data_IF_329456241152
#
_entry.id   IF_329456241152
#
_cell.length_a   1.000
_cell.length_b   1.000
_cell.length_c   1.000
_cell.angle_alpha   90.00
_cell.angle_beta   90.00
_cell.angle_gamma   90.00
#
_symmetry.space_group_name_H-M   'P 1'
#
loop_
_entity.id
_entity.type
_entity.pdbx_description
1 polymer ?
#
# COMPACT_ATOMS: atom_id res chain seq x y z
N UNK A 1 -7.26 -19.80 17.03
CA UNK A 1 -7.82 -19.39 15.13
C UNK A 1 -7.25 -17.62 15.36
N UNK A 2 -6.89 -16.86 15.06
CA UNK A 2 -6.95 -15.38 14.88
C UNK A 2 -8.27 -15.06 14.15
N UNK A 3 -8.85 -14.47 14.70
CA UNK A 3 -10.15 -14.44 14.90
C UNK A 3 -10.54 -12.84 13.51
N UNK A 4 -10.98 -13.47 12.01
CA UNK A 4 -10.78 -12.41 11.07
C UNK A 4 -11.34 -11.30 11.66
N UNK A 5 -10.26 -10.08 11.77
CA UNK A 5 -10.43 -9.04 11.79
C UNK A 5 -11.38 -7.88 10.98
N UNK A 6 -11.45 -8.53 9.69
CA UNK A 6 -12.44 -7.55 8.98
C UNK A 6 -13.82 -7.52 9.15
N UNK A 7 -14.39 -8.52 10.15
CA UNK A 7 -15.62 -8.77 10.27
C UNK A 7 -15.63 -7.55 11.87
N UNK A 8 -15.00 -7.07 12.26
CA UNK A 8 -14.74 -6.08 13.44
C UNK A 8 -14.82 -4.69 12.82
N UNK A 9 -14.29 -4.55 11.76
CA UNK A 9 -14.23 -3.11 11.01
C UNK A 9 -15.48 -2.45 10.80
N UNK A 10 -15.93 -0.80 10.88
CA UNK A 10 -16.67 -0.34 10.75
C UNK A 10 -16.93 -0.02 9.49
N UNK A 11 -17.69 0.00 8.66
CA UNK A 11 -18.11 0.29 7.19
C UNK A 11 -18.43 2.04 7.45
N UNK A 12 -18.04 2.67 6.35
CA UNK A 12 -16.84 2.11 5.20
C UNK A 12 -15.53 2.23 5.78
N UNK A 13 -14.57 1.58 5.59
CA UNK A 13 -13.63 0.69 5.99
C UNK A 13 -12.50 1.94 4.56
N UNK A 14 -11.39 2.40 5.74
CA UNK A 14 -10.31 3.56 5.13
C UNK A 14 -8.72 2.53 5.24
N UNK A 15 -8.65 2.14 4.15
CA UNK A 15 -7.10 1.64 4.07
C UNK A 15 -6.04 1.96 3.18
N UNK A 16 -4.95 2.48 3.75
CA UNK A 16 -3.65 2.44 2.89
C UNK A 16 -3.46 1.71 1.46
N UNK A 17 -2.99 1.90 0.66
CA UNK A 17 -2.69 1.48 -0.48
C UNK A 17 -1.15 0.75 -0.41
N UNK A 18 -0.79 -0.34 -0.41
CA UNK A 18 0.70 -0.87 -0.92
C UNK A 18 1.57 -0.26 -2.37
N UNK A 19 2.74 0.66 -1.94
CA UNK A 19 2.88 1.18 -2.63
C UNK A 19 4.63 1.41 -2.64
N UNK A 20 5.46 0.43 -3.45
CA UNK A 20 6.86 0.25 -3.04
C UNK A 20 7.53 1.71 -3.29
N UNK A 21 8.84 1.73 -2.40
CA UNK A 21 9.49 2.99 -2.08
C UNK A 21 8.41 3.95 -1.82
N UNK A 22 7.40 3.68 -0.97
CA UNK A 22 6.47 4.88 -0.51
C UNK A 22 5.74 4.85 0.91
N UNK A 23 5.12 3.49 0.90
CA UNK A 23 4.32 3.14 1.97
C UNK A 23 5.17 1.91 3.40
N UNK A 24 6.33 2.53 3.06
CA UNK A 24 7.15 1.99 3.72
C UNK A 24 6.79 1.99 5.49
N UNK A 25 8.23 1.47 6.46
CA UNK A 25 7.31 1.79 8.25
C UNK A 25 7.41 3.07 8.34
N UNK A 26 8.62 4.10 7.99
CA UNK A 26 8.93 5.40 8.32
C UNK A 26 7.20 6.49 8.01
N UNK A 27 6.71 5.75 6.92
CA UNK A 27 5.93 6.61 6.16
C UNK A 27 4.48 6.69 7.10
N UNK A 28 4.31 5.13 7.07
CA UNK A 28 3.49 4.40 8.38
C UNK A 28 3.21 4.98 9.83
N UNK A 29 4.20 5.69 10.00
CA UNK A 29 4.00 5.86 11.47
C UNK A 29 3.93 7.03 11.39
N UNK A 30 4.16 8.12 10.20
CA UNK A 30 3.25 9.75 10.10
C UNK A 30 1.58 9.19 10.01
N UNK A 31 0.90 8.16 9.69
CA UNK A 31 -0.22 8.13 9.73
C UNK A 31 -0.43 7.67 11.48
N UNK A 32 -0.08 7.18 11.81
CA UNK A 32 0.28 6.35 13.46
C UNK A 32 -0.06 7.49 14.06
N UNK A 33 0.33 9.10 13.81
CA UNK A 33 0.46 9.65 14.79
C UNK A 33 -0.27 10.94 14.04
N UNK A 34 -0.66 11.06 13.04
CA UNK A 34 -1.51 12.42 12.61
C UNK A 34 -3.06 11.89 11.90
N UNK A 35 -3.17 10.83 11.77
CA UNK A 35 -4.46 10.22 11.08
C UNK A 35 -4.98 8.86 10.83
N UNK A 36 -4.88 7.65 11.31
CA UNK A 36 -4.30 6.38 11.58
C UNK A 36 -5.57 6.37 10.58
N UNK A 37 -5.99 5.43 9.75
CA UNK A 37 -6.44 4.41 8.70
C UNK A 37 -7.32 3.60 9.47
N UNK A 38 -7.84 2.48 9.15
CA UNK A 38 -8.80 1.58 9.74
C UNK A 38 -7.93 0.06 9.42
N UNK A 39 -7.16 0.45 7.95
CA UNK A 39 -5.95 -0.71 7.97
C UNK A 39 -4.67 -0.29 7.32
N UNK A 40 -4.07 -0.91 7.54
CA UNK A 40 -2.18 -0.75 6.95
C UNK A 40 -2.09 -1.84 6.35
N UNK A 41 -1.60 -1.55 5.37
CA UNK A 41 -0.43 -2.48 4.29
C UNK A 41 0.90 -2.22 4.36
N UNK A 42 1.50 -3.02 4.65
CA UNK A 42 3.22 -2.96 3.49
C UNK A 42 3.41 -2.57 2.60
N UNK A 43 4.65 -2.18 2.09
CA UNK A 43 5.12 -2.45 0.96
C UNK A 43 4.87 -3.67 0.18
N UNK A 44 5.03 -4.37 -0.80
CA UNK A 44 4.44 -5.60 -1.50
C UNK A 44 6.00 -6.09 -1.71
N UNK A 45 6.89 -7.56 -1.44
CA UNK A 45 7.52 -8.18 -1.17
C UNK A 45 7.55 -9.06 -2.07
N UNK A 46 8.54 -9.66 -2.73
CA UNK A 46 8.64 -10.73 -3.93
C UNK A 46 9.14 -12.17 -2.83
N UNK A 47 7.52 -12.87 -3.07
CA UNK A 47 8.22 -14.64 -1.72
C UNK A 47 9.04 -15.55 -2.17
N UNK A 48 9.84 -15.09 -3.85
CA UNK A 48 11.28 -15.46 -4.79
C UNK A 48 12.13 -15.37 -3.62
N UNK A 49 12.29 -13.55 -3.55
CA UNK A 49 13.35 -13.18 -2.85
C UNK A 49 13.39 -13.45 -1.23
N UNK A 50 12.36 -13.32 -0.54
CA UNK A 50 11.84 -14.01 0.75
C UNK A 50 12.50 -15.43 1.02
N UNK A 51 12.93 -16.11 0.21
CA UNK A 51 12.83 -17.66 0.05
C UNK A 51 14.42 -17.73 -0.41
N UNK A 52 15.09 -16.68 -0.64
CA UNK A 52 16.66 -16.67 -0.78
C UNK A 52 17.19 -16.13 -0.15
N UNK A 53 19.13 -16.57 -0.30
CA UNK A 53 19.90 -16.29 0.67
C UNK A 53 20.11 -14.47 1.10
N UNK A 54 19.25 -13.92 0.14
CA UNK A 54 19.17 -12.31 0.19
C UNK A 54 18.09 -12.08 1.22
N UNK A 55 16.84 -12.57 1.62
CA UNK A 55 15.86 -12.11 2.66
C UNK A 55 15.82 -10.93 3.39
N UNK A 56 17.24 -10.88 4.44
CA UNK A 56 17.16 -10.24 5.03
C UNK A 56 16.97 -8.83 4.40
N UNK A 57 17.35 -8.47 3.56
CA UNK A 57 17.03 -7.36 2.89
C UNK A 57 15.93 -6.50 2.59
N UNK A 58 15.14 -7.79 2.24
CA UNK A 58 13.51 -7.78 2.21
C UNK A 58 12.55 -7.68 3.23
N UNK A 59 13.38 -8.34 4.36
CA UNK A 59 12.40 -8.17 5.36
C UNK A 59 12.28 -6.83 6.59
N UNK A 60 13.48 -5.60 5.78
CA UNK A 60 13.09 -4.76 6.14
C UNK A 60 11.72 -3.95 5.68
N UNK A 61 11.39 -4.06 4.31
CA UNK A 61 9.78 -4.03 4.10
C UNK A 61 8.24 -4.45 4.77
N UNK A 62 8.66 -5.33 5.34
CA UNK A 62 7.42 -6.11 6.72
C UNK A 62 8.10 -5.97 8.19
N UNK A 63 9.05 -4.73 8.49
CA UNK A 63 8.73 -4.03 9.59
C UNK A 63 7.55 -3.50 9.70
N UNK A 64 6.78 -3.07 10.88
CA UNK A 64 5.82 -2.52 11.48
C UNK A 64 6.27 -2.75 13.47
N UNK A 65 4.98 -1.18 13.89
CA UNK A 65 5.04 -1.23 15.55
C UNK A 65 3.48 -2.01 15.45
N UNK A 66 3.12 -2.17 16.84
CA UNK A 66 1.85 -2.34 17.21
C UNK A 66 0.81 -1.75 16.97
N UNK A 67 0.93 0.12 17.26
CA UNK A 67 0.20 0.66 16.60
C UNK A 67 -0.42 0.58 15.03
N UNK A 68 0.30 0.20 14.26
CA UNK A 68 -0.23 0.20 12.94
C UNK A 68 -1.16 -0.99 12.94
N UNK A 69 -1.55 -1.99 14.10
CA UNK A 69 -2.78 -3.28 13.91
C UNK A 69 -4.08 -2.29 13.51
N UNK A 70 -4.81 -2.76 12.67
CA UNK A 70 -4.83 -4.17 12.01
C UNK A 70 -3.70 -3.49 11.15
N UNK A 71 -2.62 -4.50 10.50
CA UNK A 71 -1.90 -4.71 9.32
C UNK A 71 -1.96 -5.70 8.37
N UNK A 72 -1.59 -5.76 7.19
CA UNK A 72 -1.63 -6.49 6.01
C UNK A 72 -0.32 -6.33 5.75
N UNK A 73 0.10 -7.99 5.43
CA UNK A 73 1.32 -8.08 4.80
C UNK A 73 1.48 -8.25 2.87
N UNK A 74 1.87 -7.52 2.21
CA UNK A 74 1.45 -7.62 1.06
C UNK A 74 2.69 -8.47 0.07
N UNK A 75 2.44 -9.52 -0.33
CA UNK A 75 3.83 -10.50 -1.33
C UNK A 75 2.79 -10.36 -2.95
N UNK A 76 3.84 -10.91 -3.42
CA UNK A 76 3.90 -10.90 -5.09
C UNK A 76 5.18 -12.36 -5.35
N UNK A 77 4.33 -12.89 -6.32
CA UNK A 77 4.73 -13.67 -7.07
C UNK A 77 4.29 -14.68 -8.00
N UNK A 78 4.87 -15.75 -8.50
CA UNK A 78 3.80 -16.78 -9.97
C UNK A 78 4.16 -18.49 -9.03
N UNK A 79 4.94 -18.62 -8.07
CA UNK A 79 5.26 -20.17 -7.83
C UNK A 79 4.17 -20.53 -6.63
N UNK A 80 3.15 -21.46 -6.59
CA UNK A 80 2.63 -21.52 -5.43
C UNK A 80 3.10 -21.82 -4.00
N UNK A 81 3.95 -22.84 -4.49
CA UNK A 81 4.64 -23.78 -3.55
C UNK A 81 5.69 -22.30 -2.72
N UNK A 82 5.88 -21.72 -3.29
CA UNK A 82 6.26 -20.41 -2.26
C UNK A 82 6.01 -19.37 -1.77
N UNK A 83 4.60 -19.17 -2.19
CA UNK A 83 3.23 -18.75 -1.27
C UNK A 83 3.13 -19.70 -0.28
N UNK A 84 2.90 -20.78 -0.31
CA UNK A 84 2.57 -21.78 0.72
C UNK A 84 3.86 -21.15 1.90
N UNK A 85 5.51 -21.47 1.97
CA UNK A 85 5.97 -21.33 2.38
C UNK A 85 6.13 -19.62 3.26
N UNK A 86 6.21 -18.71 2.47
CA UNK A 86 6.24 -17.49 2.61
C UNK A 86 4.90 -16.98 3.83
N UNK A 87 3.86 -17.21 3.12
CA UNK A 87 2.48 -17.28 4.05
C UNK A 87 2.63 -17.62 5.68
N UNK A 88 2.82 -18.79 5.68
CA UNK A 88 3.14 -19.27 6.61
C UNK A 88 4.82 -18.65 7.82
N UNK A 89 5.18 -17.96 6.92
CA UNK A 89 6.79 -17.07 7.37
C UNK A 89 6.06 -15.90 8.32
N UNK A 90 4.90 -15.28 7.84
CA UNK A 90 4.23 -14.05 7.63
C UNK A 90 3.18 -14.25 9.21
N UNK A 91 2.78 -15.61 9.14
CA UNK A 91 1.84 -15.73 9.87
C UNK A 91 2.99 -15.55 11.31
N UNK A 92 3.75 -15.99 11.52
CA UNK A 92 4.87 -16.10 12.76
C UNK A 92 5.59 -14.69 12.81
N UNK A 93 6.06 -13.61 12.09
CA UNK A 93 6.09 -12.60 12.02
C UNK A 93 4.94 -11.39 12.87
N UNK A 94 3.59 -12.17 13.18
CA UNK A 94 2.60 -11.26 13.83
C UNK A 94 1.13 -10.59 12.76
N UNK A 95 1.72 -10.23 11.54
CA UNK A 95 0.65 -9.94 10.79
C UNK A 95 -1.02 -10.14 11.14
N UNK A 96 -1.69 -9.31 10.53
CA UNK A 96 -3.34 -9.70 10.88
C UNK A 96 -3.79 -10.27 9.86
N UNK A 97 -3.15 -9.83 8.59
CA UNK A 97 -3.91 -10.98 7.20
C UNK A 97 -2.24 -10.91 6.53
N UNK A 98 -2.72 -11.52 5.22
CA UNK A 98 -2.04 -11.83 4.00
C UNK A 98 -2.43 -11.21 2.60
N UNK A 99 -2.06 -10.23 1.84
CA UNK A 99 -1.88 -10.17 0.42
C UNK A 99 -1.55 -10.14 -0.75
N UNK A 100 -2.46 -11.26 -1.39
CA UNK A 100 -1.62 -11.01 -2.79
C UNK A 100 -1.91 -10.26 -3.75
N UNK A 101 -0.35 -9.32 -4.21
CA UNK A 101 -0.65 -8.20 -5.42
C UNK A 101 -1.10 -9.16 -6.77
N UNK A 102 -2.18 -8.73 -7.67
CA UNK A 102 -2.46 -9.53 -8.30
C UNK A 102 -2.74 -8.35 -9.29
N UNK A 103 -2.10 -6.71 -9.08
CA UNK A 103 -2.61 -5.86 -9.83
C UNK A 103 -0.98 -4.73 -9.99
N UNK A 104 0.04 -4.98 -10.00
CA UNK A 104 1.11 -4.48 -10.24
C UNK A 104 1.56 -4.18 -11.62
N UNK A 105 1.98 -3.12 -12.54
CA UNK A 105 1.66 -3.72 -13.51
C UNK A 105 3.19 -3.07 -14.09
N UNK A 106 3.95 -3.16 -13.10
CA UNK A 106 5.59 -3.22 -13.62
C UNK A 106 6.64 -4.21 -14.25
N UNK A 107 6.99 -3.52 -15.19
CA UNK A 107 7.42 -5.03 -16.35
C UNK A 107 8.19 -5.93 -15.61
N UNK A 108 8.89 -5.29 -14.77
CA UNK A 108 9.76 -6.56 -13.58
C UNK A 108 9.29 -7.83 -13.11
N UNK A 109 8.24 -7.12 -12.71
CA UNK A 109 7.13 -8.22 -11.63
C UNK A 109 6.19 -9.04 -12.74
N UNK A 110 5.92 -8.64 -14.14
CA UNK A 110 5.17 -9.52 -15.25
C UNK A 110 5.40 -10.10 -15.99
N UNK A 111 7.04 -9.98 -15.79
CA UNK A 111 7.71 -10.49 -17.06
C UNK A 111 8.66 -11.82 -15.70
N UNK A 112 7.97 -11.73 -14.38
CA UNK A 112 7.87 -13.44 -13.53
C UNK A 112 7.31 -13.76 -13.35
N UNK A 113 5.50 -13.61 -14.04
CA UNK A 113 4.23 -14.12 -14.65
C UNK A 113 3.29 -13.54 -13.10
N UNK A 114 4.18 -12.78 -12.28
CA UNK A 114 3.77 -12.07 -11.13
C UNK A 114 2.69 -11.03 -11.45
N UNK A 115 2.01 -10.23 -9.95
CA UNK A 115 1.29 -8.99 -10.38
C UNK A 115 0.03 -9.28 -11.53
N UNK A 116 0.02 -8.03 -12.22
CA UNK A 116 -0.96 -8.14 -13.04
C UNK A 116 -0.99 -9.14 -14.43
N UNK A 117 0.12 -9.57 -14.28
CA UNK A 117 0.28 -10.74 -15.32
C UNK A 117 -0.45 -11.75 -14.77
N UNK A 118 -0.70 -12.24 -13.68
CA UNK A 118 -2.00 -13.36 -12.97
C UNK A 118 -3.46 -13.17 -13.86
N UNK A 119 -3.73 -11.80 -13.92
CA UNK A 119 -4.79 -11.64 -14.63
C UNK A 119 -5.09 -12.51 -16.04
N UNK A 120 -3.98 -12.45 -16.69
CA UNK A 120 -4.01 -13.70 -18.03
C UNK A 120 -3.89 -15.03 -17.21
N UNK A 121 -3.60 -15.48 -16.27
CA UNK A 121 -3.44 -16.68 -16.37
C UNK A 121 -4.68 -17.27 -14.73
N UNK A 122 -6.02 -17.40 -14.71
CA UNK A 122 -7.00 -17.39 -13.87
C UNK A 122 -6.68 -18.64 -13.05
N UNK A 123 -6.49 -19.52 -13.77
CA UNK A 123 -5.84 -21.26 -13.34
C UNK A 123 -4.52 -20.73 -12.07
N UNK A 124 -3.81 -19.93 -12.27
CA UNK A 124 -2.56 -19.69 -11.72
C UNK A 124 -2.89 -19.08 -10.46
N UNK A 125 -3.52 -17.81 -10.52
CA UNK A 125 -3.95 -17.01 -9.63
C UNK A 125 -5.06 -17.63 -8.54
N UNK A 126 -6.25 -18.61 -9.32
CA UNK A 126 -6.26 -19.68 -7.79
C UNK A 126 -5.70 -20.68 -7.52
N UNK A 127 -4.34 -21.21 -8.26
CA UNK A 127 -3.14 -21.85 -7.20
C UNK A 127 -2.25 -21.50 -6.13
N UNK A 128 -2.37 -20.11 -6.37
CA UNK A 128 -2.02 -18.90 -5.76
C UNK A 128 -2.45 -18.53 -4.26
N UNK A 129 -3.76 -18.67 -4.82
CA UNK A 129 -4.77 -18.60 -3.64
C UNK A 129 -4.67 -19.23 -2.78
N UNK A 130 -4.82 -20.47 -3.63
CA UNK A 130 -4.78 -21.92 -2.60
C UNK A 130 -3.66 -21.95 -1.90
N UNK A 131 -2.77 -22.10 -2.11
CA UNK A 131 -1.20 -22.29 -1.19
C UNK A 131 -1.17 -21.54 -0.75
N UNK A 132 -1.46 -20.38 -0.37
CA UNK A 132 -1.72 -18.88 0.31
C UNK A 132 -2.22 -19.20 1.57
N UNK A 133 -3.48 -19.91 1.56
CA UNK A 133 -4.75 -19.65 2.03
C UNK A 133 -4.15 -21.22 3.18
N UNK A 134 -3.19 -22.44 2.79
CA UNK A 134 -2.96 -23.53 3.46
C UNK A 134 -1.19 -22.34 4.28
N UNK A 135 -0.85 -22.25 3.68
CA UNK A 135 0.18 -21.70 5.02
C UNK A 135 -0.27 -20.61 5.76
N UNK A 136 -1.18 -19.86 5.39
CA UNK A 136 -1.66 -18.88 6.39
C UNK A 136 -2.49 -19.46 7.64
N UNK A 137 -2.73 -20.90 7.57
CA UNK A 137 -3.51 -21.41 8.21
C UNK A 137 -4.70 -20.82 9.18
N UNK A 138 -5.71 -20.04 8.31
CA UNK A 138 -6.65 -19.63 9.08
C UNK A 138 -6.68 -18.30 9.43
N UNK A 139 -4.99 -17.71 8.73
CA UNK A 139 -5.17 -15.92 8.84
C UNK A 139 -6.07 -15.53 7.54
N UNK A 140 -6.54 -14.43 7.80
CA UNK A 140 -7.09 -13.77 6.72
C UNK A 140 -6.39 -13.66 5.33
N UNK A 141 -6.70 -13.71 4.06
CA UNK A 141 -6.74 -13.92 3.00
C UNK A 141 -6.94 -12.86 2.07
N UNK A 142 -6.30 -11.65 1.62
CA UNK A 142 -7.24 -10.95 0.60
C UNK A 142 -6.12 -10.70 -0.97
N UNK A 143 -6.30 -10.54 -1.76
CA UNK A 143 -6.42 -10.09 -2.98
C UNK A 143 -6.09 -8.74 -3.41
N UNK A 144 -5.31 -7.91 -3.99
CA UNK A 144 -5.23 -6.99 -4.97
C UNK A 144 -5.14 -6.98 -6.09
N UNK A 145 -6.46 -6.86 -7.04
CA UNK A 145 -6.36 -6.56 -7.99
C UNK A 145 -6.67 -5.24 -9.09
N UNK A 146 -6.52 -5.74 -10.59
CA UNK A 146 -7.56 -4.56 -11.47
C UNK A 146 -8.76 -4.92 -12.14
N UNK A 147 -9.63 -4.42 -12.81
CA UNK A 147 -10.56 -4.50 -13.56
C UNK A 147 -10.38 -5.36 -14.87
N UNK A 148 -8.87 -5.87 -15.30
CA UNK A 148 -8.93 -6.20 -16.36
C UNK A 148 -6.97 -6.53 -17.02
N UNK A 149 -6.64 -7.05 -17.97
CA UNK A 149 -5.53 -6.99 -18.68
C UNK A 149 -5.43 -5.83 -19.59
N UNK A 150 -5.84 -6.08 -20.79
CA UNK A 150 -5.60 -4.90 -21.85
C UNK A 150 -7.17 -4.06 -22.01
N UNK A 151 -8.21 -4.79 -21.17
CA UNK A 151 -9.63 -4.32 -21.42
C UNK A 151 -10.24 -4.73 -20.38
N UNK A 152 -11.43 -4.28 -19.82
CA UNK A 152 -12.85 -4.71 -18.91
C UNK A 152 -12.43 -6.24 -19.10
N UNK A 153 -12.16 -6.76 -17.88
CA UNK A 153 -12.74 -8.56 -17.28
C UNK A 153 -13.28 -8.39 -16.64
N UNK A 154 -14.28 -7.86 -15.68
CA UNK A 154 -14.82 -7.83 -14.62
C UNK A 154 -15.35 -9.24 -14.53
N UNK A 155 -16.41 -9.73 -15.54
CA UNK A 155 -17.32 -11.15 -15.73
C UNK A 155 -16.69 -11.91 -15.79
N UNK A 156 -15.51 -12.18 -15.90
CA UNK A 156 -14.86 -13.18 -16.58
C UNK A 156 -13.62 -13.18 -15.11
N UNK A 157 -12.90 -12.05 -14.60
CA UNK A 157 -12.00 -12.54 -14.15
C UNK A 157 -12.56 -12.08 -12.11
N UNK A 158 -13.28 -11.38 -12.01
CA UNK A 158 -14.35 -11.59 -10.32
C UNK A 158 -14.19 -12.75 -10.01
N UNK A 159 -14.94 -13.49 -10.48
CA UNK A 159 -15.36 -14.38 -10.33
C UNK A 159 -14.69 -15.89 -10.18
N UNK A 160 -13.70 -15.53 -11.09
CA UNK A 160 -12.07 -16.42 -10.39
C UNK A 160 -11.80 -16.22 -9.23
N UNK A 161 -11.68 -15.22 -8.41
CA UNK A 161 -11.13 -14.78 -7.38
C UNK A 161 -12.38 -14.90 -6.21
N UNK A 162 -13.11 -14.70 -6.38
CA UNK A 162 -14.37 -14.53 -5.69
C UNK A 162 -14.86 -16.19 -5.06
N UNK A 163 -15.00 -16.86 -6.04
CA UNK A 163 -14.80 -18.62 -5.30
C UNK A 163 -13.87 -19.13 -4.73
N UNK A 164 -12.61 -18.44 -4.60
CA UNK A 164 -11.70 -18.95 -3.16
C UNK A 164 -11.60 -18.18 -2.39
N UNK A 165 -13.08 -18.18 -1.38
CA UNK A 165 -13.52 -17.51 -0.30
C UNK A 165 -12.29 -16.22 0.32
N UNK A 166 -12.18 -15.54 -0.12
CA UNK A 166 -11.24 -14.31 0.22
C UNK A 166 -11.60 -13.55 1.33
N UNK A 167 -11.10 -13.49 1.92
CA UNK A 167 -11.48 -12.14 3.01
C UNK A 167 -11.77 -10.73 2.90
N UNK A 168 -10.76 -10.72 1.78
CA UNK A 168 -11.32 -9.12 1.10
C UNK A 168 -10.63 -9.07 -0.65
N UNK A 169 -11.41 -8.24 -1.11
CA UNK A 169 -11.24 -8.16 -2.44
C UNK A 169 -10.97 -6.57 -2.60
N UNK A 170 -9.87 -6.12 -2.89
CA UNK A 170 -9.06 -4.68 -3.01
C UNK A 170 -9.27 -4.77 -4.78
N UNK A 171 -9.90 -3.71 -5.60
CA UNK A 171 -9.94 -3.61 -6.90
C UNK A 171 -9.65 -1.79 -7.61
N UNK A 172 -8.64 -1.72 -7.82
CA UNK A 172 -8.08 -0.68 -8.60
C UNK A 172 -8.97 -0.89 -10.44
N UNK A 173 -10.21 -0.17 -10.10
CA UNK A 173 -11.05 0.17 -11.03
C UNK A 173 -9.94 0.93 -12.07
N UNK A 174 -9.03 0.12 -12.74
CA UNK A 174 -8.37 0.64 -14.36
C UNK A 174 -8.38 -0.76 -14.25
N UNK A 175 -7.61 -0.95 -15.96
CA UNK A 175 -6.96 -2.33 -16.47
C UNK A 175 -5.30 -1.93 -16.00
N UNK A 176 -4.85 -3.12 -16.00
CA UNK A 176 -3.51 -3.50 -16.51
C UNK A 176 -2.70 -1.87 -17.12
N UNK A 177 -3.30 -1.82 -18.72
CA UNK A 177 -2.82 -1.32 -19.89
C UNK A 177 -3.08 0.39 -19.42
N UNK A 178 -4.34 0.76 -18.82
CA UNK A 178 -4.22 2.07 -18.43
C UNK A 178 -3.65 2.57 -17.69
N UNK A 179 -3.11 2.35 -17.02
CA UNK A 179 -1.95 2.30 -16.13
C UNK A 179 -2.72 3.23 -14.60
N UNK A 180 -2.30 4.86 -14.70
CA UNK A 180 -3.64 5.92 -14.19
C UNK A 180 -3.44 6.91 -15.15
N UNK A 181 -3.31 6.82 -15.99
CA UNK A 181 -3.09 7.32 -17.46
C UNK A 181 -4.81 8.03 -17.51
N UNK A 182 -6.06 7.21 -17.41
CA UNK A 182 -7.20 7.25 -17.62
C UNK A 182 -7.93 7.69 -15.99
N UNK A 183 -9.36 8.24 -16.02
CA UNK A 183 -10.24 8.27 -14.65
C UNK A 183 -10.43 6.96 -14.36
N UNK A 184 -10.75 6.50 -12.98
CA UNK A 184 -10.67 5.31 -12.63
C UNK A 184 -12.22 4.99 -12.88
N UNK A 185 -12.69 3.85 -13.28
CA UNK A 185 -14.42 3.13 -13.72
C UNK A 185 -15.41 3.52 -12.44
N UNK A 186 -15.54 3.90 -12.11
CA UNK A 186 -16.56 3.77 -10.70
C UNK A 186 -17.37 3.69 -11.54
N UNK A 187 -18.01 3.85 -12.51
CA UNK A 187 -19.52 3.40 -13.06
C UNK A 187 -19.27 1.79 -13.07
N UNK A 188 -18.30 1.22 -12.83
CA UNK A 188 -18.46 -0.59 -12.91
C UNK A 188 -18.73 -0.56 -11.74
N UNK A 189 -18.36 -0.07 -10.36
CA UNK A 189 -18.75 -0.44 -9.01
C UNK A 189 -19.75 -1.32 -8.55
N UNK A 190 -20.80 -0.60 -9.27
CA UNK A 190 -22.60 -1.45 -8.80
C UNK A 190 -22.47 -3.34 -9.59
N UNK A 191 -21.55 -3.16 -10.81
CA UNK A 191 -21.56 -4.68 -10.86
C UNK A 191 -20.04 -5.25 -10.14
N UNK A 192 -19.73 -5.02 -9.98
CA UNK A 192 -18.36 -5.39 -9.14
C UNK A 192 -19.14 -5.89 -7.55
N UNK A 193 -20.41 -5.19 -7.16
CA UNK A 193 -20.65 -5.39 -6.07
C UNK A 193 -21.89 -6.42 -6.39
N UNK A 194 -22.47 -6.22 -7.14
CA UNK A 194 -23.62 -7.47 -7.94
C UNK A 194 -22.78 -8.78 -7.48
N UNK A 195 -21.43 -8.67 -8.43
CA UNK A 195 -20.82 -10.07 -8.67
C UNK A 195 -20.66 -11.10 -7.12
N UNK A 196 -19.99 -9.48 -6.33
CA UNK A 196 -19.40 -10.08 -5.20
C UNK A 196 -20.73 -10.48 -4.27
N UNK A 197 -21.85 -10.07 -4.09
CA UNK A 197 -22.83 -10.73 -3.41
C UNK A 197 -23.21 -11.86 -4.36
N UNK A 198 -22.99 -11.86 -5.20
CA UNK A 198 -23.60 -13.46 -6.25
C UNK A 198 -22.54 -14.47 -5.92
N UNK A 199 -21.27 -14.33 -5.46
CA UNK A 199 -20.71 -15.51 -5.77
C UNK A 199 -19.37 -15.81 -4.27
N UNK A 200 -19.67 -14.83 -3.58
CA UNK A 200 -19.01 -14.52 -1.95
C UNK A 200 -19.43 -12.94 -1.04
N UNK A 201 -20.60 -13.26 -0.89
CA UNK A 201 -21.25 -12.00 0.22
C UNK A 201 -20.95 -11.70 1.13
N UNK A 202 -20.17 -12.48 1.94
CA UNK A 202 -19.19 -12.40 3.10
C UNK A 202 -17.50 -11.59 2.65
N UNK A 203 -16.95 -11.67 1.12
CA UNK A 203 -16.27 -10.93 0.79
C UNK A 203 -15.64 -9.27 0.94
N UNK A 204 -15.52 -8.87 1.72
CA UNK A 204 -15.04 -7.54 1.91
C UNK A 204 -14.06 -6.53 0.70
N UNK A 205 -15.00 -6.29 0.31
CA UNK A 205 -14.86 -5.51 -1.21
C UNK A 205 -14.04 -3.72 -1.19
N UNK A 206 -13.10 -3.26 -1.32
CA UNK A 206 -12.42 -2.26 -1.47
C UNK A 206 -12.26 -1.66 -2.56
N UNK A 207 -13.19 -0.23 -2.85
CA UNK A 207 -12.46 0.26 -3.84
C UNK A 207 -11.25 1.28 -4.01
N UNK A 208 -10.74 1.22 -5.04
CA UNK A 208 -9.05 2.11 -5.57
C UNK A 208 -9.27 2.85 -6.70
N UNK A 209 -8.65 4.04 -6.76
CA UNK A 209 -8.86 4.70 -8.15
C UNK A 209 -9.12 6.00 -7.56
N UNK A 210 -8.34 7.32 -7.75
CA UNK A 210 -8.58 8.36 -8.14
C UNK A 210 -9.65 9.19 -6.63
N UNK A 211 -9.14 8.96 -5.54
CA UNK A 211 -9.55 9.17 -3.99
C UNK A 211 -8.04 10.17 -3.75
N UNK A 212 -8.75 11.33 -3.45
CA UNK A 212 -8.07 12.65 -2.85
C UNK A 212 -7.92 13.34 -1.90
N UNK A 213 -9.27 13.50 -1.42
CA UNK A 213 -10.04 13.87 -0.63
C UNK A 213 -10.58 12.76 0.33
N UNK A 214 -10.71 12.98 1.94
CA UNK A 214 -11.74 11.98 2.61
C UNK A 214 -13.06 12.63 2.12
N UNK A 215 -13.49 13.32 1.05
CA UNK A 215 -14.84 13.55 0.64
C UNK A 215 -14.85 12.99 -0.49
N UNK A 216 -13.82 12.32 -0.88
CA UNK A 216 -14.24 11.69 -2.50
C UNK A 216 -14.47 10.03 -2.10
N UNK A 217 -13.79 10.06 -0.73
CA UNK A 217 -13.49 8.51 -0.04
C UNK A 217 -14.92 8.23 0.64
N UNK A 218 -15.82 8.89 1.40
CA UNK A 218 -16.90 9.10 1.95
C UNK A 218 -17.95 9.13 0.30
N UNK A 219 -17.91 9.99 -0.65
CA UNK A 219 -19.01 9.88 -1.83
C UNK A 219 -19.08 8.28 -2.29
N UNK A 220 -17.59 8.16 -2.60
CA UNK A 220 -17.33 6.93 -3.50
C UNK A 220 -17.84 5.82 -2.71
N UNK A 221 -17.49 6.13 -1.64
CA UNK A 221 -18.09 4.24 -0.97
C UNK A 221 -19.52 4.47 -1.24
N UNK A 222 -20.55 5.84 -0.74
CA UNK A 222 -21.75 5.92 -0.26
C UNK A 222 -22.56 5.29 -1.82
N UNK A 223 -21.57 6.05 -3.01
CA UNK A 223 -22.36 5.85 -4.35
C UNK A 223 -22.02 4.65 -4.70
N UNK A 224 -21.02 3.71 -5.03
CA UNK A 224 -20.63 2.38 -5.12
C UNK A 224 -20.98 1.29 -4.66
N UNK A 225 -21.60 1.61 -3.26
CA UNK A 225 -22.09 0.40 -2.43
C UNK A 225 -20.53 -0.61 -2.33
N UNK A 226 -19.75 0.03 -2.23
CA UNK A 226 -18.26 -0.78 -1.58
C UNK A 226 -18.38 -1.04 0.09
N UNK A 227 -17.74 -1.45 0.42
CA UNK A 227 -17.70 -1.77 2.25
C UNK A 227 -16.53 -0.68 2.46
N UNK A 228 -16.26 -0.20 1.59
CA UNK A 228 -15.23 0.85 2.07
C UNK A 228 -13.54 1.13 1.18
N UNK A 229 -12.97 2.13 0.94
CA UNK A 229 -11.83 2.42 -0.39
C UNK A 229 -10.61 1.80 0.43
N UNK A 230 -9.62 1.84 -0.48
CA UNK A 230 -7.94 2.06 -0.52
C UNK A 230 -7.64 3.12 -0.99
N UNK A 231 -6.67 3.82 -0.44
CA UNK A 231 -6.33 5.73 -0.90
C UNK A 231 -4.48 4.86 -1.25
N UNK A 232 -4.17 5.87 -2.26
CA UNK A 232 -2.91 5.67 -2.81
C UNK A 232 -2.31 6.88 -2.74
N UNK A 233 -2.64 7.88 -4.07
CA UNK A 233 -1.60 8.99 -4.23
C UNK A 233 -2.22 10.31 -3.28
N UNK A 234 -3.24 10.36 -3.17
CA UNK A 234 -4.21 11.01 -2.37
C UNK A 234 -3.32 11.55 -0.83
N UNK A 235 -2.98 10.51 -0.14
CA UNK A 235 -2.40 10.88 0.66
C UNK A 235 -0.37 11.24 0.61
N UNK A 236 -0.42 11.27 -0.14
CA UNK A 236 1.18 11.92 0.01
C UNK A 236 1.04 13.29 -0.08
N UNK A 237 2.33 12.89 1.01
CA UNK A 237 2.55 14.49 2.17
C UNK A 237 1.46 14.98 2.94
N UNK A 238 0.25 13.93 2.84
CA UNK A 238 -0.62 14.44 3.91
C UNK A 238 -0.83 13.18 4.87
N UNK A 239 -0.31 12.86 6.03
CA UNK A 239 -0.41 12.26 6.75
C UNK A 239 -1.88 12.38 7.82
N UNK A 240 -2.51 13.76 7.65
CA UNK A 240 -3.27 14.13 8.38
C UNK A 240 -4.55 13.44 7.44
N UNK A 241 -5.05 13.03 6.50
CA UNK A 241 -6.06 12.57 5.77
C UNK A 241 -7.09 11.85 6.08
N UNK A 242 -6.94 11.11 7.07
CA UNK A 242 -8.16 10.36 7.99
C UNK A 242 -8.54 10.98 9.27
N UNK A 243 -8.06 11.97 9.56
CA UNK A 243 -8.16 13.10 10.86
C UNK A 243 -9.02 13.95 9.78
N UNK A 244 -8.84 14.45 8.45
CA UNK A 244 -9.49 15.88 8.28
C UNK A 244 -8.46 17.24 8.65
N UNK A 245 -7.80 16.85 9.57
CA UNK A 245 -6.95 18.01 10.02
C UNK A 245 -6.08 18.63 8.60
N UNK A 246 -6.37 19.74 8.81
CA UNK A 246 -5.59 21.16 7.98
C UNK A 246 -4.37 21.90 8.18
N UNK A 247 -2.92 21.32 8.23
CA UNK A 247 -1.85 21.44 8.41
C UNK A 247 -1.43 22.68 8.59
N UNK A 248 -0.88 23.72 8.92
CA UNK A 248 0.16 24.86 8.77
C UNK A 248 0.85 24.55 7.75
N UNK A 249 1.29 25.54 7.57
CA UNK A 249 2.84 24.83 6.51
C UNK A 249 3.95 24.41 7.57
N UNK A 250 4.16 25.19 8.87
CA UNK A 250 5.32 24.68 9.83
C UNK A 250 4.83 22.72 10.63
N UNK A 251 3.65 23.05 10.51
CA UNK A 251 3.39 21.57 11.12
C UNK A 251 3.91 20.62 9.99
N UNK A 252 3.56 20.55 8.28
CA UNK A 252 3.67 20.10 7.23
C UNK A 252 5.33 19.83 7.55
N UNK A 253 6.43 20.55 7.29
CA UNK A 253 7.17 20.80 7.48
C UNK A 253 8.04 20.38 8.71
N UNK A 254 7.48 20.77 9.92
CA UNK A 254 7.84 19.54 11.10
C UNK A 254 7.82 18.23 11.01
N UNK A 255 6.65 17.59 10.31
CA UNK A 255 6.50 16.22 10.06
C UNK A 255 7.38 15.75 8.96
N UNK A 256 7.60 16.14 7.89
CA UNK A 256 8.90 16.05 7.04
C UNK A 256 9.83 15.95 7.61
N UNK A 257 10.50 16.72 8.54
CA UNK A 257 11.53 16.30 9.07
C UNK A 257 11.32 15.30 10.12
N UNK A 258 10.59 15.40 10.39
CA UNK A 258 10.49 13.79 11.97
C UNK A 258 10.45 12.54 10.45
N UNK A 259 9.81 12.38 9.52
CA UNK A 259 9.30 11.58 8.70
C UNK A 259 10.79 11.33 7.88
N UNK A 260 11.39 12.23 7.66
CA UNK A 260 13.13 12.23 7.44
C UNK A 260 13.70 11.29 8.67
N UNK A 261 13.99 11.85 9.40
CA UNK A 261 14.81 11.43 10.63
C UNK A 261 14.12 9.99 11.26
N UNK A 262 13.22 9.23 10.96
CA UNK A 262 12.65 8.53 11.17
C UNK A 262 13.03 7.79 10.25
N UNK A 263 12.92 7.63 8.78
CA UNK A 263 13.44 6.70 7.54
C UNK A 263 15.09 6.33 8.05
N UNK A 264 15.85 7.45 7.98
CA UNK A 264 17.08 7.42 8.67
C UNK A 264 17.66 6.39 9.63
N UNK A 265 16.62 6.42 10.48
CA UNK A 265 16.66 5.73 11.97
C UNK A 265 16.54 4.12 11.37
N UNK A 266 15.26 3.80 10.54
CA UNK A 266 14.43 2.42 10.62
C UNK A 266 15.67 1.86 10.17
N UNK A 267 16.26 2.28 9.00
CA UNK A 267 16.74 1.73 7.33
C UNK A 267 18.24 1.80 7.70
N UNK A 268 18.95 2.01 9.10
CA UNK A 268 20.19 2.36 9.20
C UNK A 268 20.97 0.77 9.22
N UNK A 269 22.02 0.49 8.60
CA UNK A 269 22.83 -0.83 8.21
C UNK A 269 23.79 -0.58 9.49
N UNK A 270 23.31 -1.20 10.62
CA UNK A 270 24.61 -1.85 11.35
C UNK A 270 26.02 -2.76 10.92
N UNK A 271 25.65 -3.20 9.68
CA UNK A 271 26.77 -3.86 8.98
C UNK A 271 27.52 -3.62 8.15
N UNK A 272 27.47 -2.52 7.85
CA UNK A 272 28.24 -1.46 7.00
C UNK A 272 29.03 -0.67 7.75
N UNK A 273 30.25 -1.23 7.70
CA UNK A 273 31.55 -0.42 8.33
C UNK A 273 31.33 0.95 8.20
N UNK A 274 30.81 1.30 7.08
CA UNK A 274 30.55 3.18 6.38
C UNK A 274 29.22 3.48 6.68
N UNK A 275 28.25 2.95 7.81
CA UNK A 275 27.24 3.43 8.15
C UNK A 275 26.16 3.50 6.91
N UNK A 276 26.15 2.50 6.17
CA UNK A 276 24.94 1.81 4.94
C UNK A 276 23.58 2.24 5.56
N UNK A 277 23.15 1.70 4.30
CA UNK A 277 21.76 2.25 4.80
C UNK A 277 20.71 0.97 3.93
N UNK A 278 20.07 0.43 4.56
CA UNK A 278 19.14 -0.55 3.92
C UNK A 278 18.16 -0.40 2.93
N UNK A 279 17.78 1.03 2.65
CA UNK A 279 17.46 1.92 1.29
C UNK A 279 18.13 2.94 1.10
N UNK A 280 17.67 3.35 -0.15
CA UNK A 280 18.59 4.43 -0.46
C UNK A 280 17.72 5.53 0.17
N UNK A 281 18.12 6.79 0.63
CA UNK A 281 18.05 7.78 0.87
C UNK A 281 16.80 8.56 -0.09
N UNK A 282 17.45 8.63 -1.03
CA UNK A 282 16.60 8.83 -2.19
C UNK A 282 15.27 8.70 -2.43
N UNK A 283 14.65 7.72 -1.82
CA UNK A 283 13.16 7.25 -1.59
C UNK A 283 12.36 8.58 -1.11
N UNK A 284 12.90 9.24 0.05
CA UNK A 284 12.74 10.48 0.61
C UNK A 284 12.17 11.43 -0.44
N UNK A 285 13.16 11.68 -1.46
CA UNK A 285 13.26 13.09 -2.41
C UNK A 285 11.26 13.13 -2.96
N UNK A 286 10.85 11.75 -3.15
CA UNK A 286 9.70 11.84 -3.68
C UNK A 286 8.05 12.18 -2.50
N UNK A 287 9.38 12.10 -0.90
CA UNK A 287 8.14 12.66 -0.41
C UNK A 287 8.20 14.16 -0.27
N UNK A 288 9.57 15.31 -0.19
CA UNK A 288 9.64 16.05 -0.05
C UNK A 288 8.58 16.87 -1.39
N UNK A 289 8.26 16.01 -2.35
CA UNK A 289 7.97 16.82 -3.53
C UNK A 289 6.88 16.53 -3.08
N UNK A 290 5.99 16.26 -2.00
CA UNK A 290 4.70 16.13 -1.86
C UNK A 290 3.96 16.75 -0.34
N UNK A 291 5.01 17.07 0.75
CA UNK A 291 5.33 17.85 1.26
C UNK A 291 4.68 19.40 1.00
N UNK A 292 6.30 19.45 0.50
CA UNK A 292 6.24 21.15 0.24
C UNK A 292 5.89 21.48 -1.63
N UNK A 293 4.14 21.83 -1.34
CA UNK A 293 3.51 22.32 -2.57
C UNK A 293 2.57 23.33 -2.29
N UNK A 294 2.06 23.85 -2.67
CA UNK A 294 1.04 24.84 -2.48
C UNK A 294 1.29 26.08 -1.64
N UNK A 295 2.54 26.40 -1.74
CA UNK A 295 2.72 27.85 -1.09
C UNK A 295 4.13 28.55 -1.74
N UNK A 296 4.59 29.54 -1.22
CA UNK A 296 5.24 30.64 -1.93
C UNK A 296 6.69 30.11 -1.04
N UNK A 297 7.22 30.10 -2.10
CA UNK A 297 9.34 29.24 -1.98
C UNK A 297 9.01 28.24 -2.34
N UNK A 298 7.88 26.92 -2.18
CA UNK A 298 7.75 25.80 -2.68
C UNK A 298 9.15 24.99 -3.33
N UNK A 299 9.40 25.96 -4.66
CA UNK A 299 10.00 25.35 -5.82
C UNK A 299 11.15 25.34 -5.13
N UNK A 300 11.74 26.54 -4.68
CA UNK A 300 12.89 27.03 -4.38
C UNK A 300 13.33 25.49 -2.97
N UNK A 301 12.64 25.97 -2.22
CA UNK A 301 12.47 24.64 -1.34
C UNK A 301 12.57 23.65 -1.56
N UNK A 302 12.30 23.34 -2.61
CA UNK A 302 12.25 21.35 -3.13
C UNK A 302 13.72 21.16 -3.52
N UNK A 303 14.20 22.20 -4.44
CA UNK A 303 15.35 22.45 -5.38
C UNK A 303 16.43 21.70 -4.14
N UNK A 304 16.50 22.72 -2.68
CA UNK A 304 17.66 22.80 -1.78
C UNK A 304 17.08 21.42 -1.46
N UNK A 305 16.27 20.75 -1.11
CA UNK A 305 15.59 19.62 -0.66
C UNK A 305 16.26 18.28 -1.56
N UNK A 306 16.25 18.59 -3.01
CA UNK A 306 16.33 17.28 -3.79
C UNK A 306 18.18 17.00 -3.78
N UNK A 307 18.94 18.03 -3.35
CA UNK A 307 20.40 17.71 -3.11
C UNK A 307 21.14 17.16 -1.71
N UNK A 308 19.84 17.08 -1.09
CA UNK A 308 20.32 16.63 0.80
C UNK A 308 20.45 15.29 0.49
N UNK A 309 21.35 14.53 1.41
CA UNK A 309 21.67 13.16 1.12
C UNK A 309 21.25 12.74 2.71
N UNK A 310 20.99 12.95 3.74
CA UNK A 310 20.72 12.77 5.12
C UNK A 310 19.96 13.83 6.07
N UNK A 311 19.15 13.53 7.03
CA UNK A 311 17.98 13.95 7.65
C UNK A 311 18.49 15.17 8.30
N UNK A 312 20.29 15.43 8.35
CA UNK A 312 20.20 16.58 9.23
C UNK A 312 20.36 17.81 8.25
N UNK A 313 20.51 17.51 7.04
CA UNK A 313 20.88 18.88 5.68
C UNK A 313 19.48 18.96 5.66
N UNK A 314 18.10 17.96 5.75
CA UNK A 314 16.83 17.97 5.18
C UNK A 314 16.19 19.07 6.34
N UNK A 315 16.94 18.97 7.67
CA UNK A 315 16.21 19.34 9.04
C UNK A 315 16.59 20.84 8.89
N UNK A 316 18.26 21.03 8.68
CA UNK A 316 18.52 22.86 8.49
C UNK A 316 17.95 23.21 7.46
N UNK A 317 17.47 22.96 6.23
CA UNK A 317 17.05 23.42 5.12
C UNK A 317 15.44 23.72 5.74
N UNK A 318 15.05 23.03 6.21
CA UNK A 318 13.35 23.10 6.64
C UNK A 318 13.44 24.65 8.07
N UNK A 319 14.05 24.78 8.79
CA UNK A 319 14.37 25.42 9.50
C UNK A 319 14.95 26.85 9.68
N UNK A 320 15.77 27.24 8.60
CA UNK A 320 16.48 28.13 7.64
C UNK A 320 15.15 28.69 6.96
N UNK A 321 14.51 27.94 6.02
CA UNK A 321 13.30 28.47 5.69
C UNK A 321 12.04 29.05 6.08
N UNK A 322 11.65 28.32 7.55
CA UNK A 322 10.93 28.69 8.36
C UNK A 322 10.91 30.25 9.09
N UNK A 323 12.48 30.40 9.27
CA UNK A 323 13.14 31.44 10.01
C UNK A 323 13.40 32.66 8.84
N UNK A 324 13.13 32.59 7.47
CA UNK A 324 13.64 33.22 6.59
C UNK A 324 11.64 33.62 6.68
N UNK A 325 10.73 33.25 7.18
CA UNK A 325 8.76 33.81 6.61
C UNK A 325 8.41 34.71 7.93
N UNK A 326 9.34 34.47 9.54
CA UNK A 326 9.31 35.17 10.37
C UNK A 326 9.38 36.84 10.06
#
# INVERSE_FOLDING_TARGET
MRENFWKKLKKPIMAIAPMANVTDAAFRQMFVENGKPDVFWTEFVSVEGLLSPGKDRLLVDFWYTEAEHPIVAQIFGAKPEQFEKVAAMIKELGFDGIDINMGCPAQDIEKSGAGAALIKNPKLAKEVIKATKRGAAGMPVSVKTRIGYSKEEIKEWLPVLLEEDLAALIIHLRTRDEMSDVPAHWELAQETVNMRNQYAPETILLGNGDINTMEDAESKTKESGFDGVMIGRGMFGNPWFFSGHIPSLEERLKVMVKHTNLFQEIFKSDKDRDGGSLKSFDVMKKHFKAYVTGFDGARELRALLMETKNATEVKRIAEEFLKNRE
#
